data_IF_362290693667
#
_entry.id   IF_362290693667
#
_cell.length_a   1.000
_cell.length_b   1.000
_cell.length_c   1.000
_cell.angle_alpha   90.00
_cell.angle_beta   90.00
_cell.angle_gamma   90.00
#
_symmetry.space_group_name_H-M   'P 1'
#
loop_
_entity.id
_entity.type
_entity.pdbx_description
1 polymer ?
#
# COMPACT_ATOMS: atom_id res chain seq x y z
N UNK A 1 17.88 -0.90 8.25
CA UNK A 1 17.67 -2.37 8.06
C UNK A 1 16.48 -2.12 8.08
N UNK A 2 15.76 -2.90 7.18
CA UNK A 2 14.16 -2.98 6.90
C UNK A 2 13.61 -3.73 7.86
N UNK A 3 12.57 -3.26 8.60
CA UNK A 3 11.76 -4.16 9.80
C UNK A 3 11.39 -5.13 8.25
N UNK A 4 10.81 -6.62 8.81
CA UNK A 4 10.05 -7.88 8.53
C UNK A 4 8.84 -7.45 8.08
N UNK A 5 8.21 -6.10 8.61
CA UNK A 5 6.48 -5.40 8.76
C UNK A 5 6.85 -4.56 6.64
N UNK A 6 8.25 -3.74 7.29
CA UNK A 6 8.26 -2.96 5.98
C UNK A 6 8.56 -3.54 4.90
N UNK A 7 9.71 -5.60 5.18
CA UNK A 7 9.59 -5.52 3.90
C UNK A 7 8.38 -6.52 2.82
N UNK A 8 7.38 -6.52 3.77
CA UNK A 8 5.97 -7.58 3.33
C UNK A 8 5.27 -6.20 2.69
N UNK A 9 5.13 -4.89 3.55
CA UNK A 9 4.35 -4.04 2.95
C UNK A 9 4.65 -3.70 1.47
N UNK A 10 5.94 -3.78 1.39
CA UNK A 10 6.40 -3.26 0.14
C UNK A 10 6.33 -4.60 -0.66
N UNK A 11 6.72 -5.58 -0.60
CA UNK A 11 6.11 -6.73 -1.38
C UNK A 11 4.45 -6.81 -1.53
N UNK A 12 3.88 -7.04 -0.71
CA UNK A 12 2.38 -6.97 -1.08
C UNK A 12 1.68 -5.48 -2.02
N UNK A 13 2.33 -4.53 -1.77
CA UNK A 13 1.87 -3.54 -3.20
C UNK A 13 2.66 -3.55 -3.76
N UNK A 14 4.08 -3.84 -4.38
CA UNK A 14 4.23 -4.48 -5.96
C UNK A 14 3.42 -5.46 -5.96
N UNK A 15 2.89 -6.77 -5.34
CA UNK A 15 2.59 -7.93 -6.43
C UNK A 15 0.75 -7.43 -6.32
N UNK A 16 0.39 -6.35 -5.30
CA UNK A 16 -1.33 -5.88 -5.45
C UNK A 16 -1.31 -4.98 -7.02
N UNK A 17 -0.23 -4.33 -7.26
CA UNK A 17 -0.36 -3.44 -8.32
C UNK A 17 -0.04 -3.81 -9.81
N UNK A 18 0.78 -5.43 -9.76
CA UNK A 18 0.93 -5.86 -11.33
C UNK A 18 0.02 -7.55 -11.39
N UNK A 19 -0.26 -7.70 -10.08
CA UNK A 19 -1.51 -8.89 -10.23
C UNK A 19 -2.68 -8.90 -10.15
N UNK A 20 -3.36 -8.00 -9.37
CA UNK A 20 -4.30 -7.21 -8.65
C UNK A 20 -4.00 -8.36 -7.00
N UNK A 21 -4.96 -7.16 -6.49
CA UNK A 21 -5.42 -7.76 -4.87
C UNK A 21 -6.10 -9.36 -5.06
N UNK A 22 -6.62 -9.62 -5.33
CA UNK A 22 -7.57 -11.17 -5.41
C UNK A 22 -6.32 -12.22 -5.84
N UNK A 23 -5.30 -11.84 -7.05
CA UNK A 23 -4.86 -12.84 -7.08
C UNK A 23 -3.44 -13.34 -6.64
N UNK A 24 -3.39 -13.00 -5.33
CA UNK A 24 -1.95 -12.57 -5.01
C UNK A 24 -2.32 -12.98 -3.09
N UNK A 25 -1.22 -14.73 -2.83
CA UNK A 25 -1.66 -15.05 -1.73
C UNK A 25 -0.72 -14.15 -0.72
N UNK A 26 -1.20 -14.47 0.72
CA UNK A 26 -0.18 -13.85 1.86
C UNK A 26 1.02 -14.96 1.78
N UNK A 27 1.36 -16.11 1.42
CA UNK A 27 2.41 -16.85 0.71
C UNK A 27 3.63 -16.01 -0.38
N UNK A 28 2.68 -16.05 -1.24
CA UNK A 28 3.95 -15.36 -2.43
C UNK A 28 4.04 -13.92 -1.40
N UNK A 29 2.85 -13.23 -0.65
CA UNK A 29 3.82 -12.03 -0.10
C UNK A 29 5.07 -12.10 0.63
N UNK A 30 4.71 -13.31 1.21
CA UNK A 30 6.03 -13.88 2.58
C UNK A 30 7.32 -14.18 1.39
N UNK A 31 6.98 -14.95 0.87
CA UNK A 31 7.94 -15.39 -0.51
C UNK A 31 8.89 -14.21 -0.99
N UNK A 32 8.01 -13.17 -1.69
CA UNK A 32 8.54 -12.15 -1.79
C UNK A 32 9.21 -11.42 -1.25
N UNK A 33 8.66 -11.05 0.10
CA UNK A 33 9.28 -10.51 0.94
C UNK A 33 10.82 -10.88 1.93
N UNK A 34 10.81 -12.21 1.13
CA UNK A 34 12.20 -13.08 1.31
C UNK A 34 12.01 -13.83 2.55
N UNK A 35 10.58 -14.39 2.93
CA UNK A 35 10.70 -14.35 4.90
C UNK A 35 10.30 -16.35 4.58
N UNK A 36 11.13 -17.15 4.97
CA UNK A 36 10.84 -18.29 5.18
C UNK A 36 9.59 -18.75 5.90
N UNK A 37 9.14 -17.92 6.36
CA UNK A 37 7.42 -17.97 7.11
C UNK A 37 6.53 -17.37 6.39
N UNK A 38 5.55 -18.64 6.11
CA UNK A 38 4.32 -18.23 5.52
C UNK A 38 3.17 -17.68 6.36
N UNK A 39 3.86 -17.98 7.52
CA UNK A 39 2.91 -16.93 8.85
C UNK A 39 3.07 -15.48 9.08
N UNK A 40 4.42 -15.08 8.56
CA UNK A 40 4.56 -13.98 8.82
C UNK A 40 3.79 -12.37 8.23
N UNK A 41 3.35 -12.52 6.99
CA UNK A 41 2.08 -11.82 6.79
C UNK A 41 0.97 -11.35 7.78
N UNK A 42 0.22 -12.63 7.94
CA UNK A 42 -0.63 -12.72 8.84
C UNK A 42 -0.18 -12.53 10.62
N UNK A 43 0.76 -12.53 10.72
CA UNK A 43 1.60 -11.92 12.30
C UNK A 43 1.68 -10.70 12.00
N UNK A 44 1.99 -10.03 11.31
CA UNK A 44 2.45 -8.71 11.02
C UNK A 44 1.13 -7.45 10.69
N UNK A 45 0.27 -8.41 9.66
CA UNK A 45 -0.76 -7.69 9.51
C UNK A 45 -2.35 -8.00 9.32
N UNK A 46 -2.53 -9.59 10.19
CA UNK A 46 -3.66 -9.89 9.80
C UNK A 46 -4.08 -10.53 8.87
N UNK A 47 -5.56 -9.69 8.05
CA UNK A 47 -5.93 -10.09 7.29
C UNK A 47 -6.01 -9.07 6.04
N UNK A 48 -5.98 -10.44 4.72
CA UNK A 48 -5.30 -9.45 3.27
C UNK A 48 -6.13 -7.78 2.99
N UNK A 49 -6.98 -8.23 3.71
CA UNK A 49 -7.85 -6.64 4.07
C UNK A 49 -7.37 -5.47 4.83
N UNK A 50 -6.62 -5.91 6.22
CA UNK A 50 -5.80 -5.22 6.87
C UNK A 50 -4.41 -4.77 6.03
N UNK A 51 -3.96 -5.95 5.25
CA UNK A 51 -2.28 -5.26 5.11
C UNK A 51 -3.02 -4.49 3.62
N UNK A 52 -3.92 -4.51 2.61
CA UNK A 52 -5.11 -3.36 1.87
C UNK A 52 -4.51 -2.12 2.79
N UNK A 53 -5.05 -1.67 3.52
CA UNK A 53 -5.56 -0.61 4.17
C UNK A 53 -4.05 -0.28 5.25
N UNK A 54 -3.35 -0.63 4.93
CA UNK A 54 -2.02 -0.58 5.72
C UNK A 54 -1.06 -0.01 4.57
N UNK A 55 -1.58 -0.35 3.19
CA UNK A 55 -0.70 -0.19 2.02
C UNK A 55 -1.11 1.50 1.90
N UNK A 56 -2.73 1.33 2.00
CA UNK A 56 -3.56 3.08 1.76
C UNK A 56 -3.13 3.86 2.55
N UNK A 57 -2.66 3.44 4.10
CA UNK A 57 -2.51 4.19 5.14
C UNK A 57 -0.91 5.24 4.84
N UNK A 58 -0.35 3.65 4.27
CA UNK A 58 1.30 4.73 4.04
C UNK A 58 0.94 5.59 2.90
N UNK A 59 0.14 5.76 2.25
CA UNK A 59 0.53 6.42 0.87
C UNK A 59 -1.11 7.52 1.41
N UNK A 60 -1.12 7.64 2.38
CA UNK A 60 -2.60 8.47 2.16
C UNK A 60 -1.76 10.39 2.67
N UNK A 61 -0.79 10.66 3.28
CA UNK A 61 -0.53 11.86 3.76
C UNK A 61 0.24 12.39 2.43
N UNK A 62 1.65 11.19 1.47
CA UNK A 62 1.92 11.81 0.45
C UNK A 62 0.80 12.42 -0.44
N UNK A 63 -0.59 11.67 -1.09
CA UNK A 63 -1.78 11.90 -1.67
C UNK A 63 -2.51 13.28 -1.16
N UNK A 64 -2.26 13.16 0.12
CA UNK A 64 -2.89 14.57 0.45
C UNK A 64 -2.51 15.55 0.47
N UNK A 65 -1.24 15.62 0.18
CA UNK A 65 -0.41 16.62 -0.03
C UNK A 65 -0.66 16.89 -1.63
N UNK A 66 -0.01 16.31 -2.29
CA UNK A 66 -0.13 16.45 -3.41
C UNK A 66 -1.25 16.34 -4.43
N UNK A 67 -2.97 16.33 -3.92
CA UNK A 67 -4.16 16.94 -3.67
C UNK A 67 -4.28 18.05 -3.49
N UNK A 68 -3.86 18.56 -2.35
CA UNK A 68 -3.68 20.37 -1.69
C UNK A 68 -2.92 21.18 -2.79
N UNK A 69 -1.75 20.77 -3.29
CA UNK A 69 -1.09 21.43 -4.20
C UNK A 69 -1.56 21.25 -5.60
N UNK A 70 -2.19 20.52 -6.30
CA UNK A 70 -2.90 20.72 -7.42
C UNK A 70 -4.49 21.53 -7.00
N UNK A 71 -5.04 21.31 -6.02
CA UNK A 71 -6.59 22.26 -6.01
C UNK A 71 -5.72 23.36 -6.01
N UNK A 72 -4.63 23.65 -5.29
CA UNK A 72 -4.20 25.42 -4.74
C UNK A 72 -3.58 25.96 -6.17
N UNK A 73 -2.75 24.99 -6.81
CA UNK A 73 -2.84 25.64 -8.43
C UNK A 73 -4.06 25.77 -9.33
N UNK A 74 -5.39 25.55 -9.11
CA UNK A 74 -5.98 25.85 -9.97
C UNK A 74 -6.81 26.96 -9.71
N UNK A 75 -6.54 27.77 -8.88
CA UNK A 75 -6.81 29.13 -8.34
C UNK A 75 -8.55 28.66 -8.38
N UNK A 76 -9.07 30.45 -8.06
CA UNK A 76 -10.64 30.28 -8.37
C UNK A 76 -10.95 29.96 -9.39
N UNK A 77 -11.05 29.24 -9.97
CA UNK A 77 -11.51 28.72 -11.42
C UNK A 77 -13.03 29.63 -11.28
N UNK A 78 -13.04 30.84 -11.53
CA UNK A 78 -14.52 31.57 -11.91
C UNK A 78 -15.72 31.00 -13.10
N UNK A 79 -14.74 29.70 -13.81
CA UNK A 79 -15.51 29.46 -14.84
C UNK A 79 -16.01 28.36 -14.59
N UNK A 80 -16.78 28.05 -13.40
CA UNK A 80 -17.73 26.75 -13.09
C UNK A 80 -18.68 27.80 -12.60
N UNK A 81 -19.52 28.31 -13.13
CA UNK A 81 -20.74 29.22 -13.05
C UNK A 81 -22.12 28.67 -14.28
#
# INVERSE_FOLDING_TARGET
ATTTQEAILKAAERLYAEHGVYAVSNRQVSEAAGQGNNAAVGYHFGTKTDLVRAIEHKHRTSIELLLERMVAATGDSADLR
#
